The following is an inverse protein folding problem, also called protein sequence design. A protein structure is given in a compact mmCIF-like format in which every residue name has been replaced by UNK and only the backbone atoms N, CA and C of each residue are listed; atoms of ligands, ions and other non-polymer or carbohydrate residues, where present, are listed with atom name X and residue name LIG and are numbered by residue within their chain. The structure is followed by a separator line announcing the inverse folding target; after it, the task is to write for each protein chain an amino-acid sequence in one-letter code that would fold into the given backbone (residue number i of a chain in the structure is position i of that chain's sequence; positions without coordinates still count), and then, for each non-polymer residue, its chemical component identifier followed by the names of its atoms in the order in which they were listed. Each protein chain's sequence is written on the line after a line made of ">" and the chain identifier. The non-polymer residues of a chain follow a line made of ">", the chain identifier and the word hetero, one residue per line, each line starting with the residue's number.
data_IF_173299694231
#
_entry.id   IF_173299694231
#
_cell.length_a   1.000
_cell.length_b   1.000
_cell.length_c   1.000
_cell.angle_alpha   90.00
_cell.angle_beta   90.00
_cell.angle_gamma   90.00
#
_symmetry.space_group_name_H-M   'P 1'
#
loop_
_entity.id
_entity.type
_entity.pdbx_description
1 polymer ?
#
# COMPACT_ATOMS: atom_id res chain seq x y z
N UNK A 1 -25.63 1.64 12.28
CA UNK A 1 -24.86 1.04 10.86
C UNK A 1 -23.73 1.12 10.90
N UNK A 2 -22.82 0.24 11.17
CA UNK A 2 -21.11 0.25 10.92
C UNK A 2 -20.61 -0.36 9.54
N UNK A 3 -20.21 0.59 8.57
CA UNK A 3 -19.64 0.00 7.31
C UNK A 3 -18.32 -0.44 7.80
N UNK A 4 -17.69 -1.30 7.29
CA UNK A 4 -16.61 -1.69 7.46
C UNK A 4 -15.80 -1.70 6.17
N UNK A 5 -14.26 -1.37 6.13
CA UNK A 5 -13.51 -1.06 5.26
C UNK A 5 -12.06 -1.35 5.22
N UNK A 6 -12.14 -2.72 4.65
CA UNK A 6 -10.74 -3.15 5.20
C UNK A 6 -10.25 -3.87 4.07
N UNK A 7 -9.13 -4.22 3.52
CA UNK A 7 -8.20 -5.08 2.28
C UNK A 7 -6.84 -5.12 2.67
N UNK A 8 -7.02 -6.31 3.17
CA UNK A 8 -5.39 -6.89 2.94
C UNK A 8 -4.93 -7.32 1.66
N UNK A 9 -3.90 -7.02 1.50
CA UNK A 9 -3.45 -7.41 -0.19
C UNK A 9 -1.91 -7.63 0.34
N UNK A 10 -1.91 -8.68 -0.73
CA UNK A 10 -0.36 -8.48 -1.30
C UNK A 10 0.21 -8.39 -2.60
N UNK A 11 1.36 -7.89 -2.65
CA UNK A 11 1.60 -7.15 -3.75
C UNK A 11 3.20 -6.60 -3.90
N UNK A 12 3.62 -6.04 -5.26
CA UNK A 12 4.88 -5.65 -5.15
C UNK A 12 5.04 -4.23 -5.10
N UNK A 13 5.94 -3.42 -4.92
CA UNK A 13 6.30 -2.10 -4.67
C UNK A 13 6.74 -1.79 -6.12
N UNK A 14 5.72 -1.05 -6.68
CA UNK A 14 6.38 -0.20 -8.22
C UNK A 14 6.91 1.27 -8.52
N UNK A 15 6.50 2.00 -7.55
CA UNK A 15 7.20 3.22 -7.07
C UNK A 15 6.99 3.83 -5.99
N UNK A 16 7.94 4.56 -5.78
CA UNK A 16 7.63 5.20 -4.39
C UNK A 16 7.83 6.54 -3.94
N UNK A 17 7.35 7.40 -3.77
CA UNK A 17 7.36 8.93 -3.89
C UNK A 17 7.99 9.34 -1.87
N UNK A 18 9.01 9.94 -1.69
CA UNK A 18 9.84 10.32 -1.16
C UNK A 18 9.21 10.72 0.37
N UNK A 19 9.35 10.80 1.40
CA UNK A 19 8.00 11.65 2.16
C UNK A 19 8.74 13.49 2.27
N UNK A 20 7.83 13.92 2.81
CA UNK A 20 8.06 15.27 2.88
C UNK A 20 8.53 15.13 4.27
N UNK A 21 9.96 16.04 4.39
CA UNK A 21 10.03 16.11 6.31
C UNK A 21 8.92 16.33 7.39
N UNK A 22 8.44 17.14 6.87
CA UNK A 22 7.22 17.58 7.67
C UNK A 22 5.80 16.72 8.01
N UNK A 23 5.66 15.95 7.28
CA UNK A 23 4.39 14.96 6.91
C UNK A 23 4.76 13.27 7.69
N UNK A 24 5.69 12.35 7.11
CA UNK A 24 6.46 11.67 7.60
C UNK A 24 5.87 10.42 6.77
N UNK A 25 4.47 11.25 5.57
CA UNK A 25 3.74 10.53 4.80
C UNK A 25 4.27 10.00 3.51
N UNK A 26 4.51 8.36 3.36
CA UNK A 26 4.87 7.66 2.44
C UNK A 26 4.08 7.39 1.05
N UNK A 27 4.43 7.83 0.04
CA UNK A 27 3.05 7.25 -1.00
C UNK A 27 3.98 6.64 -1.93
N UNK A 28 3.30 5.30 -2.01
CA UNK A 28 4.05 3.91 -2.54
C UNK A 28 2.81 3.82 -3.68
N UNK A 29 2.61 2.97 -4.87
CA UNK A 29 2.09 2.06 -5.77
C UNK A 29 2.57 0.77 -5.49
N UNK A 30 1.83 0.03 -5.17
CA UNK A 30 1.45 -1.84 -5.50
C UNK A 30 1.30 -2.20 -6.88
N UNK A 31 1.68 -3.58 -7.02
CA UNK A 31 0.92 -3.83 -7.59
C UNK A 31 0.77 -5.21 -7.72
N UNK A 32 -0.47 -5.95 -8.11
CA UNK A 32 -0.99 -7.28 -7.25
C UNK A 32 -1.27 -8.03 -8.54
N UNK A 33 -0.91 -8.89 -9.03
CA UNK A 33 -1.17 -10.15 -9.71
C UNK A 33 -2.33 -11.03 -9.51
N UNK A 34 -3.31 -11.23 -9.94
CA UNK A 34 -4.26 -12.19 -9.79
C UNK A 34 -3.88 -13.46 -10.41
N UNK A 35 -3.49 -13.72 -11.25
CA UNK A 35 -2.83 -14.77 -12.25
C UNK A 35 -3.85 -14.92 -13.28
N UNK A 36 -3.84 -16.32 -13.81
CA UNK A 36 -4.55 -16.61 -14.81
C UNK A 36 -4.71 -15.45 -15.87
N UNK A 37 -3.92 -14.45 -16.31
CA UNK A 37 -4.15 -13.71 -17.57
C UNK A 37 -4.72 -12.56 -17.04
N UNK A 38 -5.35 -12.29 -15.92
CA UNK A 38 -6.12 -11.32 -15.97
C UNK A 38 -5.34 -10.00 -15.48
N UNK A 39 -5.92 -8.86 -15.86
CA UNK A 39 -4.97 -7.46 -15.46
C UNK A 39 -4.63 -7.76 -14.00
N UNK A 40 -3.32 -6.86 -14.06
CA UNK A 40 -3.58 -6.43 -12.87
C UNK A 40 -3.34 -5.56 -12.05
N UNK A 41 -3.73 -5.60 -10.84
CA UNK A 41 -4.32 -4.15 -9.85
C UNK A 41 -3.44 -3.59 -9.52
N UNK A 42 -3.20 -2.12 -10.00
CA UNK A 42 -2.50 -0.90 -9.19
C UNK A 42 -2.93 -0.74 -7.48
N UNK A 43 -2.20 -0.06 -6.96
CA UNK A 43 -3.45 0.31 -6.14
C UNK A 43 -1.89 1.56 -5.47
N UNK A 44 -2.56 2.69 -5.36
CA UNK A 44 -1.51 3.43 -4.74
C UNK A 44 -2.60 4.14 -3.05
N UNK A 45 -0.97 4.13 -2.21
CA UNK A 45 -1.18 3.92 -0.79
C UNK A 45 -0.17 4.67 -0.10
N UNK A 46 -0.99 5.05 0.87
CA UNK A 46 -0.29 6.11 1.98
C UNK A 46 0.22 5.61 3.08
N UNK A 47 1.38 6.13 3.69
CA UNK A 47 1.59 5.39 4.70
C UNK A 47 2.57 6.45 5.70
N UNK A 48 2.05 6.43 7.04
CA UNK A 48 2.65 7.39 8.05
C UNK A 48 3.68 6.29 8.66
N UNK A 49 5.02 7.36 8.57
CA UNK A 49 6.49 6.28 9.11
C UNK A 49 6.05 6.64 10.78
N UNK A 50 6.46 5.80 11.12
CA UNK A 50 6.54 5.51 12.88
C UNK A 50 8.10 4.89 13.17
N UNK A 51 7.74 4.58 14.47
CA UNK A 51 9.25 4.15 14.95
C UNK A 51 10.05 2.68 14.49
N UNK A 52 8.94 1.76 14.51
CA UNK A 52 8.73 0.97 14.23
C UNK A 52 8.28 0.59 12.71
N UNK A 53 7.84 1.55 11.57
CA UNK A 53 7.35 1.01 10.41
C UNK A 53 8.42 0.70 9.59
N UNK A 54 8.26 -0.39 8.55
CA UNK A 54 8.82 -0.96 7.35
C UNK A 54 8.91 0.51 6.55
N UNK A 55 10.04 0.68 5.94
CA UNK A 55 10.02 1.02 5.02
C UNK A 55 9.91 1.16 3.63
N UNK A 56 8.92 1.68 2.49
CA UNK A 56 8.79 0.82 1.43
C UNK A 56 9.58 1.18 0.50
N UNK A 57 10.38 0.11 -0.69
CA UNK A 57 11.16 0.83 -1.33
C UNK A 57 10.57 -0.17 -2.36
N UNK A 58 11.66 0.76 -3.94
CA UNK A 58 11.06 -0.23 -5.13
C UNK A 58 11.16 -1.99 -4.96
N UNK A 59 10.59 -2.58 -5.69
CA UNK A 59 10.77 -3.75 -5.75
C UNK A 59 10.66 -4.84 -4.65
N UNK A 60 10.09 -4.71 -3.23
CA UNK A 60 9.73 -5.30 -2.41
C UNK A 60 8.38 -5.82 -2.28
N UNK A 61 8.78 -6.73 -2.20
CA UNK A 61 7.24 -7.42 -1.71
C UNK A 61 6.27 -7.21 -0.37
N UNK A 62 5.26 -6.91 -0.38
CA UNK A 62 4.79 -6.70 0.62
C UNK A 62 3.31 -7.06 1.08
N UNK A 63 3.01 -7.82 2.44
CA UNK A 63 1.04 -7.16 2.22
C UNK A 63 1.23 -6.51 3.49
N UNK A 64 0.01 -5.46 2.64
CA UNK A 64 -0.56 -4.08 3.21
C UNK A 64 -1.85 -4.83 3.80
N UNK A 65 -2.05 -4.09 5.22
CA UNK A 65 -3.31 -3.78 5.63
C UNK A 65 -3.86 -2.88 5.57
N UNK A 66 -5.05 -2.39 4.59
CA UNK A 66 -5.35 -0.78 5.15
C UNK A 66 -7.04 -0.58 4.91
N UNK A 67 -7.18 0.49 4.82
CA UNK A 67 -8.62 0.93 4.40
C UNK A 67 -8.65 1.82 3.04
N UNK A 68 -9.41 1.75 2.40
CA UNK A 68 -9.47 2.64 1.24
C UNK A 68 -10.32 3.83 1.64
N UNK A 69 -10.02 4.98 0.74
CA UNK A 69 -10.61 6.45 0.89
C UNK A 69 -10.35 6.90 -0.85
N UNK A 70 -11.54 8.08 -0.78
CA UNK A 70 -11.55 8.93 -2.02
C UNK A 70 -10.52 9.93 -1.69
N UNK A 71 -10.24 10.54 -2.34
CA UNK A 71 -9.20 11.82 -2.57
C UNK A 71 -9.31 11.95 -3.79
N UNK A 72 -9.69 13.23 -4.02
CA UNK A 72 -9.36 14.06 -5.40
C UNK A 72 -9.97 13.00 -6.74
N UNK A 73 -11.07 11.94 -6.13
CA UNK A 73 -11.54 11.33 -7.32
C UNK A 73 -11.08 9.71 -7.54
N UNK A 74 -9.97 10.23 -6.70
CA UNK A 74 -9.42 8.35 -6.92
C UNK A 74 -9.40 7.93 -5.84
N UNK A 75 -9.21 6.43 -5.89
CA UNK A 75 -9.32 5.26 -4.45
C UNK A 75 -7.61 5.31 -4.17
N UNK A 76 -7.44 5.26 -2.48
CA UNK A 76 -6.12 5.69 -2.43
C UNK A 76 -6.09 4.48 -0.72
N UNK A 77 -5.51 4.00 -0.48
CA UNK A 77 -5.15 3.15 0.64
C UNK A 77 -4.78 3.32 1.41
N UNK A 78 -5.56 3.74 2.99
CA UNK A 78 -4.71 4.15 3.68
C UNK A 78 -4.20 3.35 4.78
N UNK A 79 -2.58 3.14 5.08
CA UNK A 79 -1.98 1.34 5.41
C UNK A 79 -2.33 2.06 7.01
N UNK A 80 -2.95 0.85 7.31
CA UNK A 80 -2.02 0.64 8.70
C UNK A 80 -1.53 -0.19 9.33
N UNK A 81 -1.04 -1.35 8.33
CA UNK A 81 0.09 -2.25 8.72
C UNK A 81 0.70 -2.67 7.70
N UNK A 82 2.10 -2.69 7.58
CA UNK A 82 3.11 -3.63 6.14
C UNK A 82 3.80 -3.76 6.54
N UNK A 83 3.86 -5.31 5.93
CA UNK A 83 5.14 -6.30 6.19
C UNK A 83 5.70 -7.06 5.09
N UNK A 84 6.92 -7.21 5.08
CA UNK A 84 7.74 -7.86 4.26
C UNK A 84 6.98 -9.07 3.73
N UNK A 85 6.80 -9.56 2.54
CA UNK A 85 5.95 -10.85 1.92
C UNK A 85 7.18 -11.57 1.63
N UNK A 86 7.39 -12.70 2.29
CA UNK A 86 8.31 -13.45 2.05
C UNK A 86 7.80 -14.95 1.86
N UNK A 87 7.06 -15.09 0.85
CA UNK A 87 6.44 -16.44 -0.08
C UNK A 87 7.67 -16.92 -0.65
N UNK A 88 8.05 -18.18 0.18
CA UNK A 88 8.64 -19.15 -0.54
C UNK A 88 8.13 -19.58 -2.09
#
# INVERSE_FOLDING_TARGET
>A
MKSENDLIITGTIVSVVPPNPESKAVRFRIVHNFGGGQEPLFLDCILILGPDTVIPKKGMQVRVRSYLRVRCGRIEAVVKSIQPDQSD
#
